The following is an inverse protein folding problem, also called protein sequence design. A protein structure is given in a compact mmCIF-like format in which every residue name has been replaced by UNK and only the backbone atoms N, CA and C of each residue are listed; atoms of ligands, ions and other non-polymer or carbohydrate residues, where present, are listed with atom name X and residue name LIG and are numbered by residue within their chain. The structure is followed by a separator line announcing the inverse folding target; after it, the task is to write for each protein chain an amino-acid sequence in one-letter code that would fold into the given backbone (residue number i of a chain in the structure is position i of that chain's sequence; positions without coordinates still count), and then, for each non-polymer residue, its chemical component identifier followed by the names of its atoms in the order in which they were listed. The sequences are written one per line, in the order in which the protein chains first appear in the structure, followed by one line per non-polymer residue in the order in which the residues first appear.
data_IF_080608532326
#
_entry.id   IF_080608532326
#
_cell.length_a   1.000
_cell.length_b   1.000
_cell.length_c   1.000
_cell.angle_alpha   90.00
_cell.angle_beta   90.00
_cell.angle_gamma   90.00
#
_symmetry.space_group_name_H-M   'P 1'
#
loop_
_entity.id
_entity.type
_entity.pdbx_description
1 polymer ?
#
# COMPACT_ATOMS: atom_id res chain seq x y z
N UNK A 1 -2.28 -6.67 11.99
CA UNK A 1 -2.38 -7.13 13.81
C UNK A 1 -3.31 -8.38 13.82
N UNK A 2 -3.51 -9.32 14.45
CA UNK A 2 -4.30 -10.46 14.75
C UNK A 2 -5.07 -10.25 15.86
N UNK A 3 -6.34 -10.61 16.01
CA UNK A 3 -7.26 -10.71 17.31
C UNK A 3 -6.57 -10.63 18.63
N UNK A 4 -5.48 -11.49 18.75
CA UNK A 4 -5.27 -12.10 20.35
C UNK A 4 -3.63 -10.90 20.07
N UNK A 5 -3.55 -9.38 19.22
CA UNK A 5 -2.63 -8.35 19.37
C UNK A 5 -1.46 -9.08 18.69
N UNK A 6 -1.21 -10.00 18.15
CA UNK A 6 0.38 -10.59 17.11
C UNK A 6 0.30 -9.89 16.55
N UNK A 7 1.60 -9.06 15.53
CA UNK A 7 1.95 -8.59 14.26
C UNK A 7 2.51 -9.44 13.25
N UNK A 8 1.49 -9.74 12.60
CA UNK A 8 2.17 -10.13 10.93
C UNK A 8 3.03 -8.63 10.28
N UNK A 9 3.98 -9.32 9.46
CA UNK A 9 5.35 -8.60 9.02
C UNK A 9 5.35 -9.15 7.92
N UNK A 10 5.03 -8.84 6.58
CA UNK A 10 5.20 -9.37 5.27
C UNK A 10 6.88 -8.90 4.65
N UNK A 11 7.72 -10.22 5.01
CA UNK A 11 9.13 -9.57 4.46
C UNK A 11 9.36 -9.84 3.12
N UNK A 12 9.40 -8.99 2.13
CA UNK A 12 9.71 -8.94 0.62
C UNK A 12 10.04 -7.86 0.13
N UNK A 13 10.53 -8.25 -1.04
CA UNK A 13 10.92 -7.49 -2.14
C UNK A 13 10.63 -7.47 -3.80
N UNK A 14 10.77 -6.58 -4.58
CA UNK A 14 10.36 -6.75 -5.60
C UNK A 14 10.90 -8.16 -6.63
N UNK A 15 10.37 -9.11 -7.18
CA UNK A 15 10.07 -10.47 -7.82
C UNK A 15 11.95 -10.06 -8.96
N UNK A 16 12.45 -11.09 -9.13
CA UNK A 16 13.31 -10.83 -9.96
C UNK A 16 13.18 -10.63 -11.14
N UNK A 17 13.77 -9.81 -11.98
CA UNK A 17 13.79 -9.53 -13.78
C UNK A 17 12.34 -8.93 -14.26
N UNK A 18 11.08 -8.41 -13.79
CA UNK A 18 10.09 -8.37 -13.77
C UNK A 18 9.66 -6.78 -14.18
N UNK A 19 10.44 -5.83 -13.99
CA UNK A 19 10.06 -4.26 -13.92
C UNK A 19 9.80 -3.55 -15.00
N UNK A 20 9.63 -4.13 -16.17
CA UNK A 20 9.66 -3.51 -17.57
C UNK A 20 10.18 -2.54 -17.68
N UNK A 21 11.43 -2.00 -17.16
CA UNK A 21 12.04 -0.61 -16.89
C UNK A 21 13.58 -1.50 -17.58
N UNK A 22 14.03 -1.42 -18.98
CA UNK A 22 15.48 -2.21 -19.60
C UNK A 22 16.31 -0.49 -19.70
N UNK A 23 17.52 -1.06 -19.93
CA UNK A 23 18.79 -0.30 -20.74
C UNK A 23 19.22 0.54 -19.29
N UNK A 24 20.06 1.82 -19.62
CA UNK A 24 20.39 3.02 -19.13
C UNK A 24 19.88 3.34 -17.76
N UNK A 25 18.89 3.71 -18.29
CA UNK A 25 17.16 4.43 -17.41
C UNK A 25 17.19 3.60 -15.88
N UNK A 26 17.16 1.75 -16.61
CA UNK A 26 16.90 0.68 -15.25
C UNK A 26 18.17 0.85 -14.29
N UNK A 27 19.27 0.60 -15.34
CA UNK A 27 20.57 0.98 -14.32
C UNK A 27 20.78 1.88 -13.45
N UNK A 28 20.61 3.17 -13.63
CA UNK A 28 20.42 4.63 -12.89
C UNK A 28 19.39 4.26 -11.76
N UNK A 29 18.67 3.70 -12.01
CA UNK A 29 17.22 3.52 -11.34
C UNK A 29 17.73 2.77 -10.25
N UNK A 30 18.43 1.14 -10.72
CA UNK A 30 19.14 0.10 -9.40
C UNK A 30 20.17 0.89 -8.65
N UNK A 31 20.97 2.03 -9.54
CA UNK A 31 22.19 2.52 -8.18
C UNK A 31 21.08 3.03 -7.40
N UNK A 32 20.40 4.02 -7.67
CA UNK A 32 19.35 5.08 -7.19
C UNK A 32 18.58 4.10 -5.77
N UNK A 33 18.10 3.21 -5.99
CA UNK A 33 17.32 2.43 -5.74
C UNK A 33 18.27 1.66 -4.73
N UNK A 34 19.50 1.30 -4.67
CA UNK A 34 20.38 0.77 -3.97
C UNK A 34 20.80 1.54 -2.90
N UNK A 35 21.00 2.91 -3.02
CA UNK A 35 21.29 4.05 -1.95
C UNK A 35 20.05 3.95 -1.00
N UNK A 36 18.69 4.45 -1.51
CA UNK A 36 17.53 4.20 -0.91
C UNK A 36 17.05 2.76 -0.26
N UNK A 37 18.64 1.92 -0.25
CA UNK A 37 18.03 0.80 0.94
C UNK A 37 17.27 -0.51 0.14
N UNK A 38 17.03 -0.18 -1.30
CA UNK A 38 15.93 -1.29 -1.87
C UNK A 38 16.94 -2.15 -2.54
N UNK A 39 17.08 -3.08 -2.54
CA UNK A 39 17.90 -4.14 -3.01
C UNK A 39 18.58 -5.38 -2.38
N UNK A 40 17.93 -5.69 -1.80
CA UNK A 40 17.51 -7.26 -0.90
C UNK A 40 17.04 -8.05 -1.21
N UNK A 41 17.25 -9.25 -1.58
CA UNK A 41 16.34 -10.06 -1.66
C UNK A 41 15.16 -10.27 -0.89
N UNK A 42 13.86 -10.59 -2.15
CA UNK A 42 12.83 -10.79 -1.26
C UNK A 42 13.12 -12.22 0.10
N UNK A 43 12.60 -11.57 1.25
CA UNK A 43 12.89 -13.22 1.98
C UNK A 43 11.50 -14.01 2.10
N UNK A 44 10.68 -14.21 1.09
CA UNK A 44 9.50 -14.63 0.60
C UNK A 44 8.56 -14.96 1.84
N UNK A 45 8.76 -14.57 2.57
CA UNK A 45 8.07 -14.89 3.94
C UNK A 45 7.34 -13.80 5.00
N UNK A 46 6.52 -14.13 5.65
CA UNK A 46 5.82 -13.30 6.66
C UNK A 46 6.20 -13.92 8.25
N UNK A 47 6.43 -12.84 8.85
CA UNK A 47 7.30 -13.25 10.27
C UNK A 47 6.37 -12.54 10.99
N UNK A 48 5.76 -13.58 12.67
CA UNK A 48 5.29 -12.77 13.59
C UNK A 48 6.09 -11.70 14.52
N UNK A 49 5.63 -10.90 15.04
CA UNK A 49 6.10 -10.38 16.46
C UNK A 49 4.78 -10.78 17.60
N UNK A 50 5.26 -10.69 18.68
CA UNK A 50 4.50 -11.04 19.58
C UNK A 50 4.80 -10.50 21.42
N UNK A 51 4.33 -9.42 21.43
CA UNK A 51 4.89 -8.73 22.93
C UNK A 51 4.12 -9.39 24.36
N UNK A 52 4.67 -10.65 24.90
CA UNK A 52 3.91 -11.12 25.53
C UNK A 52 4.00 -10.82 27.04
N UNK A 53 4.73 -9.68 27.39
CA UNK A 53 4.23 -8.81 28.96
C UNK A 53 3.75 -7.78 28.18
N UNK A 54 3.01 -7.51 27.45
CA UNK A 54 2.17 -6.20 27.48
C UNK A 54 3.45 -4.74 27.11
N UNK A 55 4.82 -4.91 27.41
CA UNK A 55 5.79 -3.85 27.18
C UNK A 55 5.89 -2.67 26.60
N UNK A 56 5.54 -3.70 25.00
CA UNK A 56 5.50 -2.50 23.82
C UNK A 56 6.41 -3.52 23.01
N UNK A 57 7.45 -4.50 23.40
CA UNK A 57 8.82 -4.75 22.94
C UNK A 57 8.05 -6.02 22.51
N UNK A 58 8.41 -6.65 21.43
CA UNK A 58 8.24 -7.66 20.81
C UNK A 58 9.01 -9.40 21.32
N UNK A 59 8.94 -9.82 22.59
CA UNK A 59 9.90 -10.72 22.66
C UNK A 59 9.96 -12.00 21.96
N UNK A 60 9.03 -12.37 21.42
CA UNK A 60 9.05 -13.22 19.97
C UNK A 60 8.96 -13.02 19.01
N UNK A 61 9.88 -13.07 18.03
CA UNK A 61 10.24 -12.92 16.64
C UNK A 61 10.79 -13.76 15.87
N UNK A 62 9.94 -14.71 14.73
CA UNK A 62 10.02 -15.74 13.84
C UNK A 62 9.38 -15.65 12.56
N UNK A 63 9.70 -16.52 11.74
CA UNK A 63 8.75 -16.92 10.54
C UNK A 63 7.51 -17.50 10.92
N UNK A 64 6.29 -17.17 10.64
CA UNK A 64 5.26 -17.57 10.89
C UNK A 64 4.33 -18.43 9.58
N UNK A 65 4.67 -18.08 8.23
CA UNK A 65 5.09 -18.50 7.22
C UNK A 65 5.89 -18.04 6.04
N UNK A 66 6.08 -19.16 5.06
CA UNK A 66 7.49 -19.18 4.19
C UNK A 66 7.11 -20.08 2.67
N UNK A 67 7.85 -19.53 2.26
CA UNK A 67 7.49 -20.44 0.46
C UNK A 67 6.31 -19.46 0.16
N UNK A 68 6.47 -17.89 -0.11
CA UNK A 68 5.67 -17.42 -0.32
C UNK A 68 6.49 -16.55 -1.92
N UNK A 69 5.88 -15.66 -2.52
CA UNK A 69 6.21 -15.40 -3.86
C UNK A 69 5.94 -13.54 -3.58
N UNK A 70 6.95 -12.98 -2.94
CA UNK A 70 6.93 -11.72 -3.10
C UNK A 70 5.34 -11.10 -2.27
N UNK A 71 5.43 -11.67 -0.95
CA UNK A 71 3.87 -11.34 -0.32
C UNK A 71 3.98 -9.58 0.02
N UNK A 72 2.48 -9.25 0.21
CA UNK A 72 2.41 -7.79 0.54
C UNK A 72 1.22 -7.49 1.49
N UNK A 73 -0.03 -7.44 0.65
CA UNK A 73 -1.10 -7.99 1.56
C UNK A 73 -1.63 -8.99 2.36
N UNK A 74 -2.26 -8.76 3.63
CA UNK A 74 -2.95 -10.00 4.44
C UNK A 74 -3.84 -9.14 5.10
N UNK A 75 -4.97 -10.27 4.83
CA UNK A 75 -6.40 -10.26 5.64
C UNK A 75 -6.78 -11.50 6.31
N UNK A 76 -7.66 -11.49 7.28
CA UNK A 76 -7.91 -12.23 8.22
C UNK A 76 -9.45 -12.06 8.40
N UNK A 77 -10.32 -13.34 7.79
CA UNK A 77 -11.55 -14.08 7.39
C UNK A 77 -11.73 -14.86 8.45
N UNK A 78 -12.31 -14.97 9.22
CA UNK A 78 -12.87 -16.05 10.10
C UNK A 78 -11.54 -16.64 10.41
N UNK A 79 -11.39 -17.54 10.24
CA UNK A 79 -10.03 -19.02 10.42
C UNK A 79 -9.15 -19.31 9.31
N UNK A 80 -9.02 -18.24 8.15
CA UNK A 80 -8.27 -18.43 6.97
C UNK A 80 -7.79 -16.77 6.94
N UNK A 81 -6.20 -16.92 6.94
CA UNK A 81 -5.80 -15.70 6.25
C UNK A 81 -5.21 -15.97 4.73
N UNK A 82 -5.86 -15.11 3.82
CA UNK A 82 -5.27 -14.87 2.58
C UNK A 82 -4.02 -13.79 2.77
N UNK A 83 -3.44 -14.21 1.59
CA UNK A 83 -1.97 -13.33 0.86
C UNK A 83 -2.36 -13.19 -0.11
N UNK A 84 -1.65 -11.69 -0.04
CA UNK A 84 -1.54 -11.01 -2.02
C UNK A 84 -0.02 -11.52 -1.76
N UNK A 85 0.34 -12.62 -3.07
CA UNK A 85 1.54 -12.37 -2.99
C UNK A 85 1.77 -11.09 -4.72
N UNK A 86 3.05 -11.12 -5.33
CA UNK A 86 3.19 -10.29 -6.45
C UNK A 86 2.23 -11.42 -7.66
N UNK A 87 2.08 -12.22 -7.51
CA UNK A 87 1.47 -13.06 -9.10
C UNK A 87 -0.10 -13.54 -8.39
N UNK A 88 0.05 -13.60 -7.22
CA UNK A 88 -1.80 -14.54 -6.40
C UNK A 88 -2.25 -14.02 -5.88
N UNK A 89 -3.19 -14.47 -5.37
CA UNK A 89 -3.83 -14.37 -3.80
C UNK A 89 -4.08 -16.15 -3.72
N UNK A 90 -3.36 -16.31 -2.04
CA UNK A 90 -2.94 -17.48 -1.71
C UNK A 90 -3.89 -17.48 -0.57
N UNK A 91 -4.09 -18.65 0.10
CA UNK A 91 -4.95 -18.82 1.50
C UNK A 91 -4.20 -19.47 2.59
N UNK A 92 -4.28 -19.56 3.69
CA UNK A 92 -3.89 -20.89 4.37
C UNK A 92 -4.85 -20.63 5.89
N UNK A 93 -5.17 -22.03 6.62
CA UNK A 93 -5.96 -22.04 7.86
C UNK A 93 -5.23 -20.98 8.86
N UNK A 94 -5.70 -20.50 9.60
CA UNK A 94 -5.16 -20.13 10.67
C UNK A 94 -5.76 -20.58 11.82
N UNK A 95 -5.11 -20.69 13.21
CA UNK A 95 -5.53 -20.35 14.41
C UNK A 95 -5.02 -19.58 15.42
N UNK A 96 -5.93 -19.19 16.28
CA UNK A 96 -5.70 -17.75 17.29
C UNK A 96 -4.43 -18.09 18.32
N UNK A 97 -3.26 -17.80 18.18
CA UNK A 97 -2.43 -17.74 19.38
C UNK A 97 -1.42 -18.83 18.58
N UNK A 98 -1.38 -19.24 17.28
CA UNK A 98 -0.37 -20.46 16.37
C UNK A 98 0.63 -19.16 16.19
N UNK A 99 1.94 -19.61 16.17
CA UNK A 99 3.10 -18.78 15.75
C UNK A 99 3.92 -19.27 14.50
N UNK A 100 3.36 -20.25 14.25
CA UNK A 100 4.03 -20.79 12.86
C UNK A 100 2.35 -21.71 11.56
N UNK A 101 2.79 -21.41 10.74
CA UNK A 101 1.56 -22.09 9.95
C UNK A 101 2.65 -23.17 8.90
N UNK A 102 2.58 -24.35 9.13
CA UNK A 102 3.18 -25.58 8.30
C UNK A 102 2.31 -25.52 6.58
N UNK A 103 1.70 -25.26 6.61
CA UNK A 103 0.54 -25.61 5.41
C UNK A 103 1.05 -24.92 4.42
N UNK A 104 0.88 -25.81 3.19
CA UNK A 104 1.44 -25.14 2.03
C UNK A 104 -0.41 -24.58 1.63
N UNK A 105 0.53 -22.83 1.01
CA UNK A 105 -0.40 -21.65 0.79
C UNK A 105 -1.31 -22.68 -0.43
N UNK A 106 -2.45 -22.43 -0.49
CA UNK A 106 -3.65 -22.78 -1.85
C UNK A 106 -4.05 -21.67 -2.50
N UNK A 107 -3.82 -21.92 -4.26
CA UNK A 107 -4.04 -20.46 -4.57
C UNK A 107 -5.98 -20.43 -4.73
N UNK A 108 -6.09 -19.15 -4.49
CA UNK A 108 -7.28 -19.14 -4.95
C UNK A 108 -7.83 -18.31 -5.96
N UNK A 109 -6.79 -17.05 -6.49
CA UNK A 109 -7.09 -16.91 -7.88
C UNK A 109 -5.41 -16.22 -8.57
N UNK A 110 -5.12 -16.15 -9.38
CA UNK A 110 -4.07 -15.15 -10.03
C UNK A 110 -4.39 -14.13 -9.93
N UNK A 111 -2.97 -13.36 -10.45
CA UNK A 111 -3.26 -11.81 -9.56
C UNK A 111 -2.23 -11.33 -11.16
N UNK A 112 -2.48 -10.05 -11.94
CA UNK A 112 -1.83 -9.81 -12.94
C UNK A 112 -0.07 -9.72 -12.04
N UNK A 113 0.59 -10.02 -13.14
CA UNK A 113 2.14 -10.04 -12.66
C UNK A 113 2.40 -11.80 -13.25
N UNK A 114 1.38 -12.80 -13.21
CA UNK A 114 1.98 -14.13 -12.93
C UNK A 114 2.97 -14.16 -14.14
N UNK A 115 3.86 -15.54 -14.00
CA UNK A 115 4.90 -16.03 -15.12
C UNK A 115 5.32 -15.15 -15.70
N UNK A 116 5.45 -15.12 -16.97
CA UNK A 116 6.70 -13.75 -17.55
C UNK A 116 5.60 -12.39 -17.72
N UNK A 117 5.00 -12.00 -17.57
CA UNK A 117 3.98 -10.75 -17.16
C UNK A 117 5.11 -9.88 -16.87
N UNK A 118 4.56 -8.69 -17.42
CA UNK A 118 5.49 -6.88 -16.45
C UNK A 118 4.75 -7.63 -15.01
N UNK A 119 5.79 -6.94 -14.19
CA UNK A 119 5.17 -6.39 -12.75
C UNK A 119 6.15 -5.27 -12.18
N UNK A 120 5.97 -4.24 -12.88
CA UNK A 120 6.53 -3.13 -12.08
C UNK A 120 5.68 -2.53 -11.22
N UNK A 121 4.73 -2.29 -10.62
CA UNK A 121 4.21 -2.57 -9.44
C UNK A 121 3.66 -3.71 -9.13
N UNK A 122 5.17 -4.18 -8.84
CA UNK A 122 4.78 -5.65 -8.12
C UNK A 122 3.77 -6.14 -6.46
N UNK A 123 3.50 -4.68 -5.92
CA UNK A 123 2.58 -5.05 -4.54
C UNK A 123 1.52 -4.69 -4.92
N UNK A 124 0.81 -6.02 -3.73
CA UNK A 124 -0.33 -6.49 -3.86
C UNK A 124 -1.26 -6.23 -2.47
N UNK A 125 -1.75 -4.91 -2.41
CA UNK A 125 -2.55 -4.65 -0.88
C UNK A 125 -3.74 -5.50 -0.95
N UNK A 126 -4.29 -5.87 0.60
CA UNK A 126 -5.01 -6.40 0.63
C UNK A 126 -6.14 -5.90 1.50
N UNK A 127 -7.01 -6.28 1.57
CA UNK A 127 -8.63 -5.86 2.50
C UNK A 127 -9.48 -6.79 2.37
N UNK A 128 -10.05 -6.92 3.50
CA UNK A 128 -11.43 -7.83 3.64
C UNK A 128 -12.39 -6.74 4.05
N UNK A 129 -13.83 -7.39 3.05
CA UNK A 129 -14.87 -6.35 3.28
C UNK A 129 -15.20 -6.60 4.40
N UNK A 130 -16.21 -6.22 5.63
CA UNK A 130 -16.46 -6.39 6.94
C UNK A 130 -17.05 -7.13 7.31
N UNK A 131 -18.02 -7.84 6.24
CA UNK A 131 -18.66 -9.46 6.37
C UNK A 131 -17.91 -10.34 5.86
N UNK A 132 -16.55 -10.46 5.27
CA UNK A 132 -15.53 -11.02 4.87
C UNK A 132 -16.19 -11.43 3.27
N UNK A 133 -17.44 -11.80 2.65
CA UNK A 133 -17.80 -11.83 1.42
C UNK A 133 -16.71 -11.52 0.47
N UNK A 134 -15.71 -10.11 0.64
CA UNK A 134 -15.21 -9.92 -0.53
C UNK A 134 -13.86 -9.24 0.02
N UNK A 135 -12.82 -9.56 -0.99
CA UNK A 135 -11.07 -8.71 -0.69
C UNK A 135 -11.45 -8.02 -1.91
N UNK A 136 -10.67 -6.76 -1.30
CA UNK A 136 -10.02 -5.80 -2.72
C UNK A 136 -8.69 -5.84 -2.83
N UNK A 137 -7.95 -6.40 -3.47
CA UNK A 137 -5.95 -6.01 -4.05
C UNK A 137 -6.30 -4.73 -4.68
N UNK A 138 -5.79 -4.50 -3.93
CA UNK A 138 -4.50 -2.86 -5.08
C UNK A 138 -3.64 -3.28 -5.97
N UNK A 139 -3.76 -3.05 -7.66
CA UNK A 139 -2.93 -3.35 -8.13
C UNK A 139 -2.64 -2.54 -9.06
N UNK A 140 -0.98 -1.92 -8.86
CA UNK A 140 -0.40 -0.61 -9.52
C UNK A 140 -0.45 -1.22 -10.54
N UNK A 141 -0.07 -0.07 -11.89
CA UNK A 141 0.56 -0.22 -13.28
C UNK A 141 1.80 -1.07 -13.50
N UNK A 142 1.97 -1.36 -14.64
CA UNK A 142 3.18 -1.44 -15.08
C UNK A 142 4.38 -0.91 -15.71
N UNK A 143 4.12 0.33 -15.90
CA UNK A 143 4.32 2.24 -16.67
C UNK A 143 4.16 3.31 -15.94
N UNK A 144 5.06 3.92 -16.21
CA UNK A 144 4.49 5.60 -15.62
C UNK A 144 3.47 5.89 -16.28
N UNK A 145 3.36 5.86 -17.84
CA UNK A 145 1.91 6.30 -17.96
C UNK A 145 1.92 5.59 -19.75
N UNK A 146 1.52 4.29 -19.34
CA UNK A 146 1.52 3.25 -20.65
C UNK A 146 2.51 3.29 -21.39
N UNK A 147 3.75 3.44 -21.27
CA UNK A 147 5.02 3.64 -22.29
C UNK A 147 4.93 2.03 -22.88
N UNK A 148 4.94 1.07 -22.12
CA UNK A 148 4.51 -0.53 -22.45
C UNK A 148 3.45 -0.83 -23.12
N UNK A 149 2.43 0.38 -23.59
CA UNK A 149 1.34 -0.55 -24.11
C UNK A 149 0.05 -0.63 -23.10
N UNK A 150 -1.41 -0.55 -23.19
CA UNK A 150 -2.52 -0.91 -22.80
C UNK A 150 -3.18 -2.13 -22.44
N UNK A 151 -2.29 -3.20 -22.86
CA UNK A 151 -2.75 -4.89 -23.06
C UNK A 151 -1.95 -5.09 -21.82
N UNK A 152 -0.69 -4.69 -21.34
CA UNK A 152 -0.22 -4.99 -20.29
C UNK A 152 -0.18 -4.19 -19.32
N UNK A 153 -1.56 -3.42 -19.53
CA UNK A 153 -2.49 -3.23 -18.21
C UNK A 153 -3.54 -3.69 -17.79
N UNK A 154 -4.03 -4.74 -18.08
CA UNK A 154 -5.07 -5.36 -18.23
C UNK A 154 -5.65 -5.63 -16.51
N UNK A 155 -6.66 -5.27 -15.93
CA UNK A 155 -6.52 -5.54 -14.80
C UNK A 155 -5.56 -4.87 -13.60
N UNK A 156 -4.45 -3.73 -14.09
CA UNK A 156 -3.92 -3.17 -13.19
C UNK A 156 -4.59 -1.49 -13.33
N UNK A 157 -3.92 -0.88 -12.54
CA UNK A 157 -3.85 0.46 -12.02
C UNK A 157 -5.42 0.89 -11.71
N UNK A 158 -5.67 0.09 -11.17
CA UNK A 158 -6.68 -0.78 -10.66
C UNK A 158 -7.12 -1.20 -8.96
N UNK A 159 -8.02 -1.05 -8.63
CA UNK A 159 -8.72 -1.93 -7.25
C UNK A 159 -9.69 -2.91 -7.79
N UNK A 160 -9.07 -4.08 -7.88
CA UNK A 160 -9.64 -5.62 -8.05
C UNK A 160 -10.74 -5.89 -6.75
N UNK A 161 -11.93 -6.16 -7.31
CA UNK A 161 -12.95 -7.08 -6.52
C UNK A 161 -12.72 -8.81 -6.67
N UNK A 162 -12.50 -9.65 -5.29
CA UNK A 162 -12.04 -11.03 -5.29
C UNK A 162 -12.99 -11.57 -4.59
N UNK A 163 -14.02 -12.32 -4.94
CA UNK A 163 -15.00 -13.68 -3.81
C UNK A 163 -14.46 -14.33 -3.85
N UNK A 164 -14.11 -14.89 -3.00
CA UNK A 164 -13.04 -15.71 -2.46
C UNK A 164 -13.64 -17.52 -2.61
N UNK A 165 -15.14 -17.48 -2.11
CA UNK A 165 -16.04 -18.61 -2.16
C UNK A 165 -16.08 -19.25 -3.56
N UNK A 166 -16.34 -18.11 -4.62
CA UNK A 166 -16.27 -18.40 -6.24
C UNK A 166 -15.35 -18.41 -6.90
N UNK A 167 -14.23 -17.61 -6.54
CA UNK A 167 -12.95 -17.17 -7.05
C UNK A 167 -13.03 -16.53 -8.12
N UNK A 168 -14.39 -15.49 -8.56
CA UNK A 168 -14.86 -14.69 -9.68
C UNK A 168 -13.79 -13.24 -9.28
N UNK A 169 -13.26 -12.69 -10.17
CA UNK A 169 -12.53 -11.90 -9.99
C UNK A 169 -13.40 -11.02 -11.19
N UNK A 170 -13.38 -9.27 -10.93
CA UNK A 170 -13.79 -8.04 -11.63
C UNK A 170 -12.92 -6.45 -11.02
N UNK A 171 -12.68 -6.15 -11.96
CA UNK A 171 -12.18 -4.68 -11.87
C UNK A 171 -13.22 -4.02 -11.17
N UNK A 172 -13.14 -3.35 -9.30
CA UNK A 172 -14.13 -2.60 -8.77
C UNK A 172 -13.68 -1.24 -9.13
N UNK A 173 -12.68 -0.61 -9.20
CA UNK A 173 -12.58 0.55 -9.53
C UNK A 173 -11.33 0.77 -10.76
N UNK A 174 -10.80 1.69 -11.38
CA UNK A 174 -9.91 1.59 -12.45
C UNK A 174 -9.29 3.13 -13.01
N UNK A 175 -7.92 3.18 -13.26
CA UNK A 175 -7.56 4.91 -13.60
C UNK A 175 -6.56 4.91 -12.30
N UNK A 176 -6.14 4.49 -10.91
CA UNK A 176 -5.51 4.17 -9.92
C UNK A 176 -4.49 4.01 -10.10
N UNK A 177 -3.05 4.93 -10.63
CA UNK A 177 -1.79 4.62 -11.11
C UNK A 177 -1.38 3.67 -10.62
N UNK A 178 -0.93 3.56 -9.55
CA UNK A 178 -0.45 2.71 -8.28
C UNK A 178 -1.48 3.36 -6.74
N UNK A 179 -2.68 2.34 -6.71
CA UNK A 179 -3.36 2.07 -4.82
C UNK A 179 -2.56 0.78 -4.26
N UNK A 180 -2.29 1.60 -3.10
CA UNK A 180 -1.28 0.67 -2.36
C UNK A 180 -1.52 0.66 -1.24
N UNK A 181 -2.28 1.43 -0.37
CA UNK A 181 -2.76 1.58 0.95
C UNK A 181 -4.42 1.22 0.69
N UNK A 182 -5.07 0.35 1.30
CA UNK A 182 -6.09 -0.02 1.25
C UNK A 182 -6.74 0.40 2.70
N UNK A 183 -8.08 0.78 2.86
CA UNK A 183 -8.83 1.00 4.12
C UNK A 183 -10.12 1.25 4.12
N UNK A 184 -10.75 0.46 4.65
CA UNK A 184 -12.60 0.89 5.11
C UNK A 184 -12.63 2.09 5.93
N UNK A 185 -12.88 3.76 5.48
CA UNK A 185 -13.82 4.36 6.38
C UNK A 185 -14.32 3.92 7.88
N UNK A 186 -14.13 4.07 9.10
CA UNK A 186 -14.93 3.01 10.24
C UNK A 186 -16.85 3.50 10.33
N UNK A 187 -17.16 4.87 9.98
CA UNK A 187 -18.72 5.33 9.99
C UNK A 187 -19.09 4.57 9.12
N UNK A 188 -18.80 4.95 7.55
CA UNK A 188 -19.58 4.74 6.35
C UNK A 188 -19.23 3.37 5.71
N UNK A 189 -18.29 3.36 6.36
CA UNK A 189 -17.25 1.28 5.32
C UNK A 189 -17.23 1.94 4.20
N UNK A 190 -16.78 3.04 3.86
CA UNK A 190 -16.34 3.63 2.04
C UNK A 190 -15.19 3.15 2.20
N UNK A 191 -14.93 2.20 0.84
CA UNK A 191 -13.33 1.99 0.74
C UNK A 191 -12.45 3.30 0.29
N UNK A 192 -11.05 2.94 1.00
CA UNK A 192 -10.67 4.50 0.77
C UNK A 192 -8.83 3.63 0.39
N UNK A 193 -8.48 4.73 -0.40
CA UNK A 193 -7.09 4.19 -1.09
C UNK A 193 -6.43 5.65 -0.97
N UNK A 194 -4.97 5.16 -0.40
CA UNK A 194 -3.85 6.07 -1.10
C UNK A 194 -3.17 5.27 -2.45
N UNK A 195 -2.51 6.57 -3.04
CA UNK A 195 -2.44 6.07 -4.52
C UNK A 195 -0.97 6.80 -4.71
N UNK A 196 0.28 6.49 -5.30
CA UNK A 196 1.16 7.21 -5.89
C UNK A 196 0.64 7.71 -7.48
N UNK A 197 1.07 8.84 -7.94
CA UNK A 197 0.47 9.48 -8.72
C UNK A 197 1.91 9.13 -10.15
N UNK A 198 1.89 9.86 -11.11
CA UNK A 198 2.71 9.34 -12.29
C UNK A 198 3.40 10.69 -12.28
N UNK A 199 5.11 9.92 -12.12
CA UNK A 199 5.89 10.87 -12.22
C UNK A 199 6.39 11.94 -13.82
N UNK A 200 7.84 12.61 -13.62
CA UNK A 200 8.22 13.34 -15.14
C UNK A 200 7.38 14.57 -15.17
N UNK A 201 6.62 15.35 -14.39
CA UNK A 201 6.12 16.47 -14.36
C UNK A 201 7.05 17.15 -13.58
N UNK A 202 7.85 16.96 -13.08
CA UNK A 202 8.85 18.01 -12.47
C UNK A 202 8.55 17.70 -10.70
N UNK A 203 8.85 18.59 -9.62
CA UNK A 203 9.04 18.44 -8.68
C UNK A 203 8.01 18.31 -8.04
N UNK A 204 6.82 19.09 -8.22
CA UNK A 204 5.55 20.05 -7.85
C UNK A 204 4.39 19.36 -8.50
N UNK A 205 4.63 18.85 -9.61
CA UNK A 205 3.52 17.40 -10.57
C UNK A 205 3.60 16.54 -10.30
N UNK A 206 2.62 14.93 -10.54
CA UNK A 206 1.40 15.68 -9.87
C UNK A 206 1.25 15.05 -8.49
N UNK A 207 0.23 15.65 -7.67
CA UNK A 207 0.36 15.02 -6.29
C UNK A 207 0.02 13.65 -5.85
N UNK A 208 0.79 13.08 -5.05
CA UNK A 208 -0.05 11.53 -4.43
C UNK A 208 -1.03 12.09 -3.87
N UNK A 209 -2.00 11.38 -3.64
CA UNK A 209 -3.45 11.53 -3.24
C UNK A 209 -3.98 9.93 -2.41
N UNK A 210 -5.24 10.78 -1.36
CA UNK A 210 -5.86 10.09 -0.64
C UNK A 210 -7.47 9.91 -1.71
N UNK A 211 -8.02 8.98 -1.38
CA UNK A 211 -9.69 8.89 -2.62
C UNK A 211 -10.03 7.93 -1.98
N UNK A 212 -11.43 8.13 -1.73
CA UNK A 212 -12.99 7.51 -1.54
C UNK A 212 -12.81 6.17 -3.16
N UNK A 213 -12.78 5.05 -3.06
CA UNK A 213 -12.54 4.12 -4.41
C UNK A 213 -14.17 3.65 -4.32
N UNK A 214 -14.77 4.01 -5.55
CA UNK A 214 -16.15 3.64 -5.59
C UNK A 214 -16.11 2.75 -6.40
N UNK A 215 -17.14 2.20 -6.70
CA UNK A 215 -17.63 1.25 -7.53
C UNK A 215 -17.97 1.46 -8.92
N UNK A 216 -16.83 0.75 -9.90
CA UNK A 216 -17.30 1.44 -11.71
C UNK A 216 -16.49 2.86 -11.35
N UNK A 217 -15.86 3.30 -10.51
CA UNK A 217 -14.82 4.87 -10.49
C UNK A 217 -14.14 4.46 -11.58
N UNK A 218 -13.52 5.64 -12.31
CA UNK A 218 -12.60 6.29 -13.01
C UNK A 218 -11.65 6.92 -12.52
N UNK A 219 -10.47 6.76 -11.88
CA UNK A 219 -9.55 8.52 -11.55
C UNK A 219 -8.57 8.64 -12.61
N UNK A 220 -8.37 8.49 -13.79
CA UNK A 220 -8.01 9.01 -15.04
C UNK A 220 -7.16 8.79 -15.47
N UNK A 221 -5.75 8.02 -15.08
CA UNK A 221 -4.65 7.28 -15.53
C UNK A 221 -4.93 6.57 -16.59
N UNK A 222 -4.36 5.85 -17.46
CA UNK A 222 -3.23 7.04 -17.99
C UNK A 222 -3.29 8.03 -18.75
N UNK A 223 -4.84 8.05 -19.17
CA UNK A 223 -5.50 9.56 -20.08
C UNK A 223 -5.58 11.31 -19.71
N UNK A 224 -5.27 10.80 -18.02
CA UNK A 224 -5.52 12.36 -17.09
C UNK A 224 -4.48 12.08 -15.57
N UNK A 225 -4.54 12.92 -15.16
CA UNK A 225 -4.36 12.84 -13.83
C UNK A 225 -5.06 13.89 -13.12
N UNK A 226 -4.72 13.54 -11.49
CA UNK A 226 -5.86 14.09 -10.47
C UNK A 226 -6.71 14.76 -10.53
N UNK A 227 -7.58 13.76 -11.69
CA UNK A 227 -9.10 14.37 -11.94
C UNK A 227 -8.78 14.24 -13.23
N UNK A 228 -9.48 15.21 -13.91
CA UNK A 228 -9.66 15.43 -15.28
C UNK A 228 -8.29 16.26 -16.33
N UNK A 229 -7.12 16.43 -15.46
CA UNK A 229 -6.33 17.00 -16.04
C UNK A 229 -5.38 16.10 -17.58
N UNK A 230 -6.04 16.29 -18.48
CA UNK A 230 -5.37 15.46 -19.74
C UNK A 230 -3.73 15.39 -19.39
N UNK A 231 -3.49 13.76 -19.70
CA UNK A 231 -1.63 13.75 -20.05
C UNK A 231 -1.85 13.66 -21.49
N UNK A 232 -0.75 14.81 -21.93
CA UNK A 232 -0.65 14.81 -23.62
C UNK A 232 0.08 13.87 -24.05
N UNK A 233 1.08 13.14 -23.06
CA UNK A 233 1.94 12.00 -23.32
C UNK A 233 1.25 10.53 -23.99
N UNK A 234 0.17 10.42 -23.61
CA UNK A 234 -0.78 9.08 -23.51
C UNK A 234 -1.60 9.15 -25.56
N UNK A 235 -1.52 8.77 -26.22
CA UNK A 235 -1.89 8.86 -27.38
C UNK A 235 -2.44 6.83 -27.62
N UNK A 236 -3.57 6.52 -28.61
CA UNK A 236 -4.37 7.45 -28.79
C UNK A 236 -5.17 8.20 -27.17
N UNK A 237 -5.89 9.71 -27.12
CA UNK A 237 -6.38 9.84 -25.98
C UNK A 237 -7.62 9.42 -26.17
N UNK A 238 -8.45 9.31 -24.84
CA UNK A 238 -9.62 9.14 -24.24
C UNK A 238 -10.99 10.36 -23.61
N UNK A 239 -11.44 11.18 -24.57
CA UNK A 239 -12.06 12.12 -24.04
C UNK A 239 -13.10 11.91 -23.04
N UNK A 240 -13.50 10.77 -23.25
CA UNK A 240 -14.98 10.09 -23.01
C UNK A 240 -14.50 9.63 -21.41
N UNK A 241 -13.76 8.67 -21.12
CA UNK A 241 -12.99 8.39 -20.11
C UNK A 241 -12.60 9.80 -19.11
N UNK A 242 -11.43 10.78 -19.74
CA UNK A 242 -11.17 12.09 -19.21
C UNK A 242 -12.39 12.51 -18.54
N UNK A 243 -13.11 12.28 -19.02
CA UNK A 243 -14.42 13.51 -18.69
C UNK A 243 -15.76 12.81 -17.73
N UNK A 244 -15.02 11.50 -17.49
CA UNK A 244 -15.57 10.60 -16.05
C UNK A 244 -14.38 10.86 -15.13
N UNK A 245 -13.39 11.12 -15.23
CA UNK A 245 -12.61 10.88 -14.20
C UNK A 245 -12.45 11.51 -13.08
N UNK A 246 -12.95 10.88 -11.81
CA UNK A 246 -13.20 10.79 -10.30
C UNK A 246 -11.81 11.77 -9.93
N UNK A 247 -11.95 13.06 -9.52
CA UNK A 247 -11.01 13.89 -8.78
C UNK A 247 -10.53 13.65 -6.94
N UNK A 248 -9.04 13.36 -6.81
CA UNK A 248 -9.07 12.68 -5.48
C UNK A 248 -9.30 13.52 -4.62
N UNK A 249 -9.87 12.84 -3.37
CA UNK A 249 -10.81 13.31 -2.07
C UNK A 249 -9.48 14.58 -1.35
N UNK A 250 -8.29 14.05 -1.23
CA UNK A 250 -6.81 14.72 -0.82
C UNK A 250 -5.52 14.73 -1.45
N UNK A 251 -5.34 15.57 -1.61
CA UNK A 251 -3.68 15.70 -2.07
C UNK A 251 -2.53 15.44 -0.77
N UNK A 252 -2.01 14.60 -1.33
CA UNK A 252 -1.06 14.21 -0.17
C UNK A 252 0.35 14.98 -0.35
N UNK A 253 0.71 15.99 -1.57
CA UNK A 253 1.90 16.45 -1.89
C UNK A 253 2.60 15.56 -3.42
N UNK A 254 3.44 15.80 -3.67
CA UNK A 254 3.84 15.47 -5.29
C UNK A 254 5.25 14.83 -4.42
N UNK A 255 5.06 13.58 -5.16
CA UNK A 255 6.46 12.42 -4.82
C UNK A 255 6.46 12.15 -3.56
N UNK A 256 5.30 12.08 -2.48
CA UNK A 256 5.55 11.44 -1.18
C UNK A 256 5.17 10.18 -0.99
N UNK A 257 4.99 9.24 -2.08
CA UNK A 257 4.84 7.88 -1.90
C UNK A 257 4.26 7.36 -0.86
N UNK A 258 2.76 7.60 -1.10
CA UNK A 258 2.07 7.01 -0.27
C UNK A 258 2.00 5.52 0.37
N UNK A 259 2.40 4.80 1.16
CA UNK A 259 2.39 3.14 0.66
C UNK A 259 1.53 2.68 1.86
N UNK A 260 1.45 2.69 3.36
CA UNK A 260 0.31 2.42 3.99
C UNK A 260 -0.83 3.33 4.68
N UNK A 261 -1.98 3.11 4.91
CA UNK A 261 -3.59 3.11 5.72
C UNK A 261 -4.21 2.60 6.17
N UNK A 262 -4.01 3.35 7.30
CA UNK A 262 -5.39 2.57 8.34
C UNK A 262 -6.14 3.83 9.12
N UNK A 263 -7.34 3.73 9.04
CA UNK A 263 -7.62 4.89 9.89
C UNK A 263 -8.24 4.80 11.62
N UNK A 264 -7.95 5.52 12.68
CA UNK A 264 -7.77 5.58 13.69
C UNK A 264 -9.07 6.40 14.39
N UNK A 265 -9.89 6.03 15.48
CA UNK A 265 -10.97 6.87 15.98
C UNK A 265 -10.17 7.63 16.41
N UNK A 266 -8.87 7.84 16.88
CA UNK A 266 -8.30 9.13 17.52
C UNK A 266 -7.76 8.78 18.53
N UNK A 267 -7.15 9.87 19.10
CA UNK A 267 -6.73 9.52 20.98
C UNK A 267 -6.44 11.25 21.44
N UNK A 268 -5.57 11.30 22.38
CA UNK A 268 -5.27 12.51 22.99
C UNK A 268 -4.41 13.24 22.12
N UNK A 269 -3.45 12.61 21.21
CA UNK A 269 -2.67 13.19 20.21
C UNK A 269 -3.19 14.06 19.13
N UNK A 270 -4.68 13.44 18.61
CA UNK A 270 -5.78 14.19 17.84
C UNK A 270 -6.21 15.07 18.02
N UNK A 271 -6.31 15.06 19.42
CA UNK A 271 -7.42 15.82 20.28
C UNK A 271 -8.69 14.88 20.07
N UNK A 272 -8.44 13.35 19.87
CA UNK A 272 -10.33 12.71 20.34
C UNK A 272 -10.73 12.98 18.81
N UNK A 273 -10.01 13.78 17.63
CA UNK A 273 -10.59 13.48 16.78
C UNK A 273 -10.17 12.05 15.49
N UNK A 274 -10.89 11.47 15.55
CA UNK A 274 -10.63 10.14 14.15
C UNK A 274 -10.11 10.76 13.09
N UNK A 275 -9.40 10.00 11.58
CA UNK A 275 -8.94 10.25 11.03
C UNK A 275 -8.06 8.99 10.17
N UNK A 276 -7.45 9.34 8.93
CA UNK A 276 -6.16 8.24 8.27
C UNK A 276 -5.26 8.33 8.33
N UNK A 277 -4.50 7.18 9.31
CA UNK A 277 -3.08 7.75 9.29
C UNK A 277 -2.58 6.80 8.26
N UNK A 278 -1.27 7.86 7.39
CA UNK A 278 -0.78 7.44 6.34
C UNK A 278 0.66 7.41 6.67
N UNK A 279 0.91 6.56 5.94
CA UNK A 279 2.62 6.53 5.56
C UNK A 279 3.22 7.22 4.80
N UNK A 280 4.12 8.16 4.73
CA UNK A 280 4.61 8.40 3.03
C UNK A 280 6.06 7.61 3.23
N UNK A 281 6.55 7.00 2.31
CA UNK A 281 7.46 6.56 2.06
C UNK A 281 8.61 7.19 1.54
N UNK A 282 8.46 8.11 0.59
CA UNK A 282 8.98 9.45 0.61
C UNK A 282 9.70 9.40 -1.07
N UNK A 283 10.16 9.99 -1.69
CA UNK A 283 10.39 10.76 -2.75
C UNK A 283 11.73 10.21 -3.41
N UNK A 284 11.99 9.49 -4.15
CA UNK A 284 13.39 9.27 -4.85
C UNK A 284 14.33 9.62 -6.10
N UNK A 285 12.85 10.72 -6.61
CA UNK A 285 13.29 11.61 -7.66
C UNK A 285 12.96 13.28 -7.72
N UNK A 286 12.82 13.70 -6.48
CA UNK A 286 12.79 14.85 -6.22
C UNK A 286 13.56 15.65 -5.20
N UNK A 287 13.79 16.78 -5.09
CA UNK A 287 14.72 17.86 -4.68
C UNK A 287 14.43 19.09 -3.93
N UNK A 288 14.21 19.42 -2.83
CA UNK A 288 14.45 18.65 -2.06
C UNK A 288 13.68 17.27 -1.70
N UNK A 289 14.10 16.52 -0.77
CA UNK A 289 13.53 15.18 -0.61
C UNK A 289 12.20 15.32 0.15
N UNK A 290 10.54 14.54 -0.04
CA UNK A 290 9.78 15.58 0.32
C UNK A 290 9.37 13.90 1.03
N UNK A 291 8.06 13.52 1.91
CA UNK A 291 7.78 12.00 2.79
C UNK A 291 8.53 11.70 3.84
N UNK A 292 9.43 10.44 3.99
CA UNK A 292 9.85 10.24 5.12
C UNK A 292 8.99 10.40 6.13
N UNK A 293 7.97 10.52 6.21
CA UNK A 293 7.15 10.55 7.60
C UNK A 293 5.65 9.71 7.62
N UNK A 294 5.28 9.36 8.96
CA UNK A 294 4.09 9.26 9.06
C UNK A 294 3.15 10.58 9.20
N UNK A 295 1.91 10.74 8.59
CA UNK A 295 1.26 11.92 9.06
C UNK A 295 -0.28 11.55 9.26
N UNK A 296 -1.58 12.18 9.65
CA UNK A 296 -2.50 12.16 10.11
C UNK A 296 -3.23 13.46 9.18
N UNK A 297 -4.45 12.51 8.63
CA UNK A 297 -5.31 13.46 7.95
C UNK A 297 -6.98 13.48 8.51
N UNK A 298 -7.50 14.52 9.24
CA UNK A 298 -8.21 14.34 10.25
C UNK A 298 -9.77 14.01 9.24
N UNK A 299 -10.78 13.44 9.76
CA UNK A 299 -11.96 12.89 8.99
C UNK A 299 -13.02 13.61 9.89
N UNK A 300 -13.91 14.14 9.44
CA UNK A 300 -15.56 14.54 9.71
C UNK A 300 -16.41 14.07 8.73
N UNK A 301 -17.79 13.17 9.31
CA UNK A 301 -18.76 12.83 8.51
C UNK A 301 -18.10 12.07 7.50
N UNK A 302 -17.06 10.78 7.61
CA UNK A 302 -16.60 10.07 6.65
C UNK A 302 -15.88 11.01 5.29
N UNK A 303 -15.14 12.11 6.11
CA UNK A 303 -14.50 12.93 4.81
C UNK A 303 -13.30 13.49 5.47
N UNK A 304 -12.29 13.64 4.42
CA UNK A 304 -10.90 14.54 5.32
C UNK A 304 -11.50 16.04 5.55
N UNK A 305 -10.87 16.13 6.63
CA UNK A 305 -11.19 17.80 6.75
C UNK A 305 -9.63 18.33 7.34
N UNK A 306 -9.85 19.54 7.07
CA UNK A 306 -8.69 20.64 7.34
C UNK A 306 -7.20 19.98 6.62
N UNK A 307 -5.79 20.52 7.48
CA UNK A 307 -5.26 19.84 7.14
C UNK A 307 -4.22 19.06 7.16
N UNK A 308 -3.30 17.91 6.74
CA UNK A 308 -2.23 17.20 7.20
C UNK A 308 -1.45 17.40 8.20
N UNK A 309 -0.98 16.72 8.83
CA UNK A 309 -0.51 16.71 10.51
C UNK A 309 0.82 16.09 11.01
N UNK A 310 1.69 16.43 10.37
CA UNK A 310 2.87 15.18 10.80
C UNK A 310 2.95 14.55 12.07
N UNK A 311 2.68 13.34 12.59
CA UNK A 311 2.66 12.50 13.07
C UNK A 311 3.52 11.60 13.86
N UNK A 312 4.54 11.22 12.97
CA UNK A 312 6.25 10.47 12.76
C UNK A 312 7.29 11.07 12.24
N UNK A 313 8.22 11.67 12.37
CA UNK A 313 9.43 12.56 11.30
C UNK A 313 10.56 11.81 11.89
N UNK A 314 11.70 12.35 11.39
CA UNK A 314 12.98 11.98 11.40
C UNK A 314 13.58 11.02 10.80
N UNK A 315 12.89 10.41 9.88
CA UNK A 315 13.40 9.08 9.11
C UNK A 315 14.01 9.89 7.85
N UNK A 316 14.67 11.20 8.02
CA UNK A 316 15.71 11.71 7.24
C UNK A 316 16.88 12.39 7.71
N UNK A 317 18.33 12.11 7.55
CA UNK A 317 18.70 12.88 8.14
C UNK A 317 18.87 14.43 7.61
N UNK A 318 20.14 14.97 8.86
CA UNK A 318 20.39 16.64 7.98
C UNK A 318 21.05 16.63 6.38
N UNK A 319 21.75 15.50 6.31
CA UNK A 319 22.22 15.05 5.01
C UNK A 319 21.46 14.94 3.81
N UNK A 320 20.20 14.04 3.80
CA UNK A 320 18.90 13.73 3.46
C UNK A 320 19.22 12.48 3.08
N UNK A 321 20.15 11.60 3.69
CA UNK A 321 20.12 10.47 4.19
C UNK A 321 18.71 9.44 4.47
N UNK A 322 18.15 8.64 3.71
CA UNK A 322 16.76 7.82 4.59
C UNK A 322 17.28 6.85 5.68
N UNK A 323 17.29 7.06 7.09
CA UNK A 323 17.30 6.43 7.77
C UNK A 323 16.34 5.37 8.50
N UNK A 324 15.19 5.57 7.74
CA UNK A 324 13.98 4.77 7.63
C UNK A 324 13.59 5.49 6.53
N UNK A 325 12.06 4.37 6.33
CA UNK A 325 11.32 4.87 4.94
C UNK A 325 10.09 4.22 5.58
N UNK A 326 8.61 4.81 5.88
CA UNK A 326 7.39 4.10 6.63
C UNK A 326 6.69 3.21 5.11
N UNK A 327 6.60 2.46 5.13
CA UNK A 327 5.67 1.34 4.48
C UNK A 327 3.88 0.73 5.34
N UNK A 328 4.11 -0.23 6.00
CA UNK A 328 2.76 -0.06 6.16
C UNK A 328 2.64 -0.09 8.10
N UNK A 329 1.12 0.72 7.75
CA UNK A 329 0.63 1.26 9.27
C UNK A 329 -0.78 -0.06 9.77
N UNK A 330 -0.71 0.14 10.79
CA UNK A 330 -1.65 -0.95 10.99
C UNK A 330 -2.10 -0.06 12.91
N UNK A 331 -3.45 0.35 13.29
CA UNK A 331 -3.92 0.27 14.42
C UNK A 331 -4.15 -0.73 15.39
N UNK A 332 -4.11 -1.02 16.57
CA UNK A 332 -3.93 -1.90 17.61
C UNK A 332 -5.26 -1.30 18.12
N UNK A 333 -5.84 -2.22 19.11
CA UNK A 333 -6.73 -2.36 19.52
C UNK A 333 -7.05 -1.71 20.88
N UNK A 334 -5.88 -1.29 21.28
CA UNK A 334 -5.35 -0.04 22.47
C UNK A 334 -5.20 1.45 21.52
N UNK A 335 -5.45 1.60 20.76
CA UNK A 335 -5.25 2.66 20.05
C UNK A 335 -3.64 3.11 19.63
N UNK A 336 -2.83 2.06 19.67
CA UNK A 336 -1.24 1.99 18.86
C UNK A 336 -1.38 2.29 18.04
N UNK A 337 -0.24 2.83 17.03
CA UNK A 337 0.10 3.06 15.79
C UNK A 337 0.99 2.20 15.48
N UNK A 338 0.97 1.42 14.66
CA UNK A 338 2.50 0.52 13.96
C UNK A 338 2.50 0.81 12.60
N UNK A 339 3.65 1.46 12.40
CA UNK A 339 4.71 1.67 11.32
C UNK A 339 5.96 0.61 10.88
N UNK A 340 5.66 -0.58 10.35
CA UNK A 340 6.64 -0.85 9.50
C UNK A 340 7.39 -0.19 8.25
N UNK A 341 9.01 -0.36 8.97
CA UNK A 341 10.06 0.58 8.02
C UNK A 341 11.20 -0.26 7.28
N UNK A 342 10.75 -0.37 6.40
CA UNK A 342 11.77 -1.37 5.39
C UNK A 342 13.12 -1.00 4.99
N UNK A 343 13.94 0.54 5.42
CA UNK A 343 15.00 0.76 5.59
C UNK A 343 15.41 0.78 6.98
N UNK A 344 14.74 1.14 7.90
CA UNK A 344 15.05 0.86 9.40
C UNK A 344 14.80 -0.56 9.72
N UNK A 345 14.64 -1.66 8.62
CA UNK A 345 14.01 -2.87 9.49
C UNK A 345 13.64 -2.77 10.97
N UNK A 346 12.67 -2.31 10.96
CA UNK A 346 11.90 -1.83 12.16
C UNK A 346 10.53 -1.98 12.15
N UNK A 347 9.81 -2.03 13.32
CA UNK A 347 8.52 -1.97 13.26
C UNK A 347 8.54 -0.77 14.65
N UNK A 348 7.87 -0.14 14.18
CA UNK A 348 7.44 1.37 15.19
C UNK A 348 6.08 0.98 15.85
N UNK A 349 6.57 1.62 16.84
CA UNK A 349 5.36 1.33 17.92
C UNK A 349 4.92 3.06 18.53
N UNK A 350 3.80 3.51 18.00
CA UNK A 350 3.56 4.63 18.45
C UNK A 350 2.52 4.62 19.48
N UNK A 351 2.55 5.03 20.71
CA UNK A 351 1.26 5.21 21.63
C UNK A 351 1.26 6.61 22.38
N UNK A 352 0.04 6.39 23.62
CA UNK A 352 0.27 7.57 24.48
C UNK A 352 1.20 7.22 25.23
N UNK A 353 1.87 8.50 26.01
CA UNK A 353 3.17 8.09 27.31
C UNK A 353 2.07 8.01 28.01
N UNK A 354 2.57 6.89 28.48
CA UNK A 354 1.80 6.38 30.37
C UNK A 354 2.60 7.18 31.45
N UNK A 355 1.72 7.96 32.06
CA UNK A 355 2.16 8.90 32.93
C UNK A 355 2.81 8.24 34.21
#
# INVERSE_FOLDING_TARGET
VLPNGDVLVAESNAPAGKSGVDGIKGKVMGVVMKRAGAGVPSAERISVLRDADGDGIAEVRQPFLTGLHSPFGMALVGDTLYIANADALVSVPYRTGQLRIDAVPLKVVDLPGKGDELNHHWTKSLLASRDGARLYVGVGSNSNVAENGMAVETNRAAVLEVDPATRRVRVFASGLRNPVGLALEPQGGALWAVVNERDELGNDLVPDYLAEVREGGFYGWPYSYYGQHLDPRVEPQAPALVARAIKPDYALGSHVAPLGLAFTPGGAWSGGQGGAVIGLHGSWNRKPQVGYKVVFVPFAGGRPVGKMQDLLTGFLDAGGNARGRPVGIAVQADGGILVADDVGNTVWRLAAARD
#
